data_IF_897898271300
#
_entry.id   IF_897898271300
#
_cell.length_a   1.000
_cell.length_b   1.000
_cell.length_c   1.000
_cell.angle_alpha   90.00
_cell.angle_beta   90.00
_cell.angle_gamma   90.00
#
_symmetry.space_group_name_H-M   'P 1'
#
loop_
_entity.id
_entity.type
_entity.pdbx_description
1 polymer ?
#
# COMPACT_ATOMS: atom_id res chain seq x y z
N UNK A 1 8.78 16.38 -28.38
CA UNK A 1 8.30 16.73 -29.52
C UNK A 1 9.38 18.28 -29.67
N UNK A 2 10.48 18.28 -30.11
CA UNK A 2 11.09 19.58 -29.83
C UNK A 2 10.90 20.50 -31.78
N UNK A 3 10.52 21.05 -30.94
CA UNK A 3 9.63 22.31 -32.45
C UNK A 3 11.35 22.89 -32.95
N UNK A 4 11.05 23.17 -34.02
CA UNK A 4 11.85 23.71 -34.31
C UNK A 4 12.70 25.14 -33.88
N UNK A 5 14.25 25.32 -33.27
CA UNK A 5 15.01 26.14 -32.60
C UNK A 5 15.76 27.12 -33.62
N UNK A 6 15.73 28.43 -33.80
CA UNK A 6 16.42 29.77 -34.00
C UNK A 6 17.88 28.81 -34.16
N UNK A 7 18.40 29.98 -34.65
CA UNK A 7 20.42 29.35 -34.99
C UNK A 7 20.71 29.64 -33.43
N UNK A 8 20.05 30.36 -32.64
CA UNK A 8 20.79 30.89 -30.97
C UNK A 8 20.25 29.38 -29.89
N UNK A 9 19.29 28.71 -30.26
CA UNK A 9 18.95 27.66 -29.37
C UNK A 9 17.46 27.76 -28.44
N UNK A 10 17.04 29.22 -28.73
CA UNK A 10 15.59 29.60 -28.30
C UNK A 10 14.49 28.98 -28.62
N UNK A 11 13.01 28.83 -28.44
CA UNK A 11 12.38 28.03 -29.06
C UNK A 11 11.06 29.30 -30.15
N UNK A 12 11.58 29.26 -31.18
CA UNK A 12 10.73 29.71 -32.37
C UNK A 12 9.19 29.45 -32.29
N UNK A 13 8.27 30.51 -31.97
CA UNK A 13 6.65 30.36 -31.75
C UNK A 13 6.40 30.32 -33.34
N UNK A 14 5.87 29.75 -33.69
CA UNK A 14 5.43 30.06 -35.33
C UNK A 14 3.93 31.04 -35.32
N UNK A 15 4.02 32.13 -36.55
CA UNK A 15 2.66 33.03 -36.34
C UNK A 15 1.43 32.33 -36.54
N UNK A 16 0.62 32.37 -35.09
CA UNK A 16 -0.29 32.03 -35.26
C UNK A 16 -0.66 30.42 -34.76
N UNK A 17 0.57 30.25 -34.07
CA UNK A 17 0.81 28.69 -33.33
C UNK A 17 0.62 29.14 -32.16
N UNK A 18 -0.17 27.89 -31.04
CA UNK A 18 0.00 27.75 -29.40
C UNK A 18 1.51 26.74 -28.97
N UNK A 19 2.58 26.76 -28.61
CA UNK A 19 2.90 26.06 -28.23
C UNK A 19 3.08 25.88 -26.48
N UNK A 20 2.91 24.54 -26.19
CA UNK A 20 3.69 24.46 -24.77
C UNK A 20 5.22 24.40 -24.23
N UNK A 21 4.93 25.56 -23.86
CA UNK A 21 6.51 26.25 -23.04
C UNK A 21 6.55 25.97 -21.38
N UNK A 22 7.49 24.82 -21.10
CA UNK A 22 7.86 24.94 -19.85
C UNK A 22 9.38 25.50 -19.77
N UNK A 23 9.38 26.29 -18.49
CA UNK A 23 10.34 26.47 -18.12
C UNK A 23 10.54 26.36 -16.42
N UNK A 24 12.28 26.38 -16.02
CA UNK A 24 12.57 25.84 -14.88
C UNK A 24 13.97 27.15 -14.39
N UNK A 25 13.32 27.64 -13.55
CA UNK A 25 14.38 28.62 -12.58
C UNK A 25 14.84 28.36 -11.34
N UNK A 26 15.85 28.79 -11.14
CA UNK A 26 16.51 28.76 -9.30
C UNK A 26 16.33 30.01 -8.73
N UNK A 27 15.39 30.29 -8.41
CA UNK A 27 15.64 31.26 -7.32
C UNK A 27 16.31 31.51 -6.22
N UNK A 28 17.41 31.85 -6.21
CA UNK A 28 18.68 31.71 -5.33
C UNK A 28 17.72 32.77 -3.99
N UNK A 29 17.54 31.79 -2.87
CA UNK A 29 17.02 32.20 -1.67
C UNK A 29 17.98 32.19 -0.48
N UNK A 30 18.34 33.45 0.20
CA UNK A 30 19.05 33.05 1.27
C UNK A 30 18.77 31.74 1.95
N UNK A 31 19.46 30.99 2.26
CA UNK A 31 19.21 29.60 2.72
C UNK A 31 18.54 30.09 4.37
N UNK A 32 17.53 29.39 4.26
CA UNK A 32 16.52 28.99 5.88
C UNK A 32 14.70 29.77 5.34
N UNK A 33 13.95 28.47 5.47
CA UNK A 33 12.65 28.47 6.25
C UNK A 33 11.82 29.35 5.40
N UNK A 34 11.55 28.76 4.32
CA UNK A 34 10.06 28.99 3.79
C UNK A 34 9.33 27.87 5.12
N UNK A 35 8.49 28.78 5.99
CA UNK A 35 7.79 28.18 6.84
C UNK A 35 5.94 27.72 6.30
N UNK A 36 6.52 28.80 5.71
CA UNK A 36 4.46 28.91 5.13
C UNK A 36 4.30 29.29 3.38
N UNK A 37 3.06 28.94 3.13
CA UNK A 37 2.73 28.85 1.82
C UNK A 37 3.04 30.32 1.21
N UNK A 38 3.85 30.54 0.28
CA UNK A 38 4.20 32.17 -0.29
C UNK A 38 2.79 32.31 -1.63
N UNK A 39 3.15 33.22 -2.17
CA UNK A 39 2.26 33.42 -3.61
C UNK A 39 3.34 34.45 -4.29
N UNK A 40 3.04 33.84 -5.40
CA UNK A 40 4.70 34.53 -5.66
C UNK A 40 3.83 34.73 -7.78
N UNK A 41 3.88 35.85 -7.59
CA UNK A 41 3.37 36.91 -8.79
C UNK A 41 4.80 36.45 -10.25
N UNK A 42 4.70 36.28 -11.30
CA UNK A 42 5.32 35.73 -12.43
C UNK A 42 5.13 36.53 -13.64
N UNK A 43 5.76 37.36 -14.22
CA UNK A 43 5.68 38.46 -15.71
C UNK A 43 6.90 37.97 -16.24
N UNK A 44 6.30 37.44 -17.28
CA UNK A 44 7.00 36.74 -18.51
C UNK A 44 7.18 37.94 -19.38
N UNK A 45 8.48 38.42 -20.17
CA UNK A 45 8.46 39.08 -21.13
C UNK A 45 9.20 38.69 -22.66
N UNK A 46 8.42 38.35 -23.40
CA UNK A 46 9.21 37.79 -24.53
C UNK A 46 10.01 38.90 -25.42
N UNK A 47 10.71 38.30 -26.28
CA UNK A 47 11.74 39.47 -27.12
C UNK A 47 10.96 40.49 -27.83
N UNK A 48 9.96 40.78 -28.11
CA UNK A 48 9.40 41.70 -28.77
C UNK A 48 8.95 42.52 -27.56
N UNK A 49 9.32 42.48 -26.10
CA UNK A 49 8.55 43.50 -25.02
C UNK A 49 7.33 42.91 -24.31
N UNK A 50 6.45 42.04 -24.70
CA UNK A 50 5.02 41.95 -24.84
C UNK A 50 5.40 41.06 -23.43
N UNK A 51 4.57 41.61 -22.22
CA UNK A 51 4.30 40.90 -21.14
C UNK A 51 3.39 40.54 -20.83
N UNK A 52 3.27 39.34 -20.00
CA UNK A 52 1.97 38.15 -19.85
C UNK A 52 2.69 37.76 -18.50
N UNK A 53 1.52 38.27 -17.54
CA UNK A 53 1.55 37.93 -15.71
C UNK A 53 0.52 37.00 -15.72
N UNK A 54 1.42 36.43 -14.97
CA UNK A 54 0.56 34.95 -13.98
C UNK A 54 0.58 35.49 -12.77
N UNK A 55 -0.30 35.56 -11.70
CA UNK A 55 -0.66 35.99 -10.64
C UNK A 55 -0.82 34.92 -9.78
N UNK A 56 -0.41 34.96 -8.51
CA UNK A 56 -1.19 34.23 -7.19
C UNK A 56 -0.78 32.84 -7.69
N UNK A 57 0.50 32.33 -7.70
CA UNK A 57 1.11 31.14 -7.70
C UNK A 57 1.82 30.71 -6.29
N UNK A 58 0.98 29.87 -5.84
CA UNK A 58 1.10 29.14 -4.34
C UNK A 58 2.63 28.68 -4.98
N UNK A 59 3.50 28.50 -4.09
CA UNK A 59 5.01 27.80 -3.32
C UNK A 59 4.42 27.55 -1.98
N UNK A 60 4.44 26.10 -2.11
CA UNK A 60 4.13 25.91 -0.67
C UNK A 60 5.61 24.94 -0.37
N UNK A 61 6.01 25.40 1.01
CA UNK A 61 7.37 24.53 1.24
C UNK A 61 7.44 22.95 0.88
N UNK A 62 8.60 22.43 0.82
CA UNK A 62 8.98 21.39 1.23
C UNK A 62 8.68 20.73 2.40
N UNK A 63 7.39 19.61 2.48
CA UNK A 63 6.92 19.85 3.66
C UNK A 63 7.90 19.83 5.26
N UNK A 64 7.82 20.35 5.97
CA UNK A 64 8.41 20.07 7.30
C UNK A 64 8.30 18.88 7.39
N UNK A 65 9.52 18.00 8.37
CA UNK A 65 9.33 17.31 8.65
C UNK A 65 8.45 16.66 9.98
N UNK A 66 7.34 16.25 9.45
CA UNK A 66 6.36 15.96 10.63
C UNK A 66 6.59 14.70 11.16
N UNK A 67 6.56 15.33 12.48
CA UNK A 67 7.13 14.12 14.11
C UNK A 67 6.45 13.01 13.47
N UNK A 68 6.70 11.92 13.16
CA UNK A 68 6.39 10.38 13.53
C UNK A 68 6.47 10.01 14.76
N UNK A 69 4.84 9.43 14.85
CA UNK A 69 4.54 8.63 15.99
C UNK A 69 5.22 7.19 15.73
N UNK A 70 5.75 6.61 16.66
CA UNK A 70 6.62 5.88 16.89
C UNK A 70 5.35 4.73 17.58
N UNK A 71 4.74 3.69 17.22
CA UNK A 71 4.04 2.30 17.82
C UNK A 71 4.72 1.82 18.84
N UNK A 72 3.92 1.77 19.55
CA UNK A 72 4.44 0.37 20.68
C UNK A 72 4.65 -0.80 20.76
N UNK A 73 6.48 -0.92 21.09
CA UNK A 73 7.09 -1.93 20.73
C UNK A 73 6.57 -3.03 21.38
N UNK A 74 6.61 -4.68 20.99
CA UNK A 74 6.58 -5.78 22.30
C UNK A 74 7.95 -6.16 22.35
N UNK A 75 8.53 -6.18 23.41
CA UNK A 75 9.77 -6.22 23.72
C UNK A 75 9.66 -8.29 23.91
N UNK A 76 10.59 -8.59 22.99
CA UNK A 76 10.21 -10.42 23.12
C UNK A 76 10.79 -10.95 24.06
N UNK A 77 11.70 -9.95 24.61
CA UNK A 77 12.26 -10.38 26.35
C UNK A 77 11.22 -10.91 27.13
N UNK A 78 10.35 -10.05 27.15
CA UNK A 78 9.23 -10.14 28.21
C UNK A 78 7.88 -10.54 28.12
N UNK A 79 7.68 -11.44 27.10
CA UNK A 79 6.95 -12.74 26.88
C UNK A 79 7.49 -14.10 27.10
N UNK A 80 6.39 -14.11 28.20
CA UNK A 80 6.75 -15.32 28.95
C UNK A 80 6.22 -16.45 28.01
N UNK A 81 5.03 -16.97 27.27
CA UNK A 81 4.65 -18.22 26.75
C UNK A 81 5.52 -17.70 25.42
N UNK A 82 5.99 -18.99 24.67
CA UNK A 82 7.03 -19.64 24.30
C UNK A 82 6.76 -19.37 22.44
N UNK A 83 5.67 -20.05 22.53
CA UNK A 83 4.35 -19.78 21.03
C UNK A 83 4.64 -18.37 20.42
N UNK A 84 4.79 -17.35 21.80
CA UNK A 84 4.09 -16.10 21.03
C UNK A 84 5.23 -15.29 20.79
N UNK A 85 6.68 -15.88 21.97
CA UNK A 85 7.85 -15.51 21.82
C UNK A 85 7.98 -15.46 20.60
N UNK A 86 8.24 -16.78 19.60
CA UNK A 86 8.46 -17.17 18.44
C UNK A 86 8.00 -16.55 17.28
N UNK A 87 6.09 -16.22 17.61
CA UNK A 87 5.47 -15.63 16.69
C UNK A 87 5.93 -14.07 16.49
N UNK A 88 6.49 -13.24 17.73
CA UNK A 88 6.97 -12.12 17.97
C UNK A 88 8.12 -12.09 17.40
N UNK A 89 9.11 -12.93 17.26
CA UNK A 89 10.43 -13.15 16.53
C UNK A 89 10.60 -13.08 14.79
N UNK A 90 9.34 -13.81 14.46
CA UNK A 90 8.96 -13.87 12.95
C UNK A 90 8.30 -12.41 12.38
N UNK A 91 7.89 -12.02 13.18
CA UNK A 91 6.71 -10.60 12.66
C UNK A 91 8.23 -9.34 12.82
N UNK A 92 9.28 -9.43 13.91
CA UNK A 92 9.98 -8.50 13.82
C UNK A 92 11.16 -8.42 12.71
N UNK A 93 11.19 -10.10 12.59
CA UNK A 93 11.96 -9.93 11.34
C UNK A 93 11.38 -9.80 9.81
N UNK A 94 9.97 -9.28 9.56
CA UNK A 94 9.34 -8.80 8.95
C UNK A 94 9.44 -7.71 8.77
N UNK A 95 9.38 -6.37 10.25
CA UNK A 95 9.37 -5.63 10.29
C UNK A 95 10.79 -4.51 9.86
N UNK A 96 11.69 -5.73 9.55
CA UNK A 96 13.08 -5.28 9.68
C UNK A 96 13.40 -5.81 7.92
N UNK A 97 12.68 -6.27 7.48
CA UNK A 97 12.48 -7.07 5.58
C UNK A 97 11.41 -5.85 5.25
N UNK A 98 10.44 -5.64 5.46
CA UNK A 98 9.38 -4.11 4.71
C UNK A 98 10.07 -3.03 5.06
N UNK A 99 10.76 -3.02 6.22
CA UNK A 99 11.47 -1.70 5.79
C UNK A 99 12.56 -1.36 4.70
N UNK A 100 12.81 -2.19 4.43
CA UNK A 100 14.15 -2.63 3.28
C UNK A 100 13.58 -2.95 1.73
N UNK A 101 12.07 -3.93 1.79
CA UNK A 101 11.87 -4.43 0.73
C UNK A 101 10.39 -4.15 0.72
N UNK A 102 9.42 -3.63 1.44
CA UNK A 102 8.37 -3.01 1.38
C UNK A 102 7.61 -2.24 0.37
N UNK A 103 6.65 -1.17 0.23
CA UNK A 103 5.93 -0.72 -1.01
C UNK A 103 6.82 0.12 -1.69
N UNK A 104 7.79 0.94 -1.00
CA UNK A 104 8.57 1.89 -1.10
C UNK A 104 9.77 1.79 -2.84
N UNK A 105 9.84 0.09 -2.36
CA UNK A 105 10.55 -0.39 -2.95
C UNK A 105 9.84 -1.31 -4.45
N UNK A 106 8.57 -1.49 -4.30
CA UNK A 106 7.42 -2.25 -5.01
C UNK A 106 6.91 -3.48 -4.53
N UNK A 107 7.30 -4.22 -3.60
CA UNK A 107 7.46 -5.01 -2.67
C UNK A 107 6.36 -5.28 -1.86
N UNK A 108 6.19 -6.38 -1.05
CA UNK A 108 5.02 -6.55 0.28
C UNK A 108 6.01 -7.43 1.28
N UNK A 109 7.59 -6.62 1.75
CA UNK A 109 8.14 -7.69 2.57
C UNK A 109 8.88 -8.54 1.68
N UNK A 110 8.27 -10.12 2.42
CA UNK A 110 8.78 -11.03 2.09
C UNK A 110 7.79 -11.90 0.88
N UNK A 111 6.49 -11.20 0.76
CA UNK A 111 5.75 -12.02 -0.21
C UNK A 111 6.22 -11.52 -1.37
N UNK A 112 6.13 -12.71 -2.21
CA UNK A 112 6.28 -12.57 -3.84
C UNK A 112 5.12 -13.52 -4.57
N UNK A 113 4.93 -13.17 -5.71
CA UNK A 113 4.22 -14.48 -6.51
C UNK A 113 5.49 -15.09 -7.43
N UNK A 114 5.21 -16.70 -7.84
CA UNK A 114 6.06 -17.12 -8.16
C UNK A 114 5.50 -17.80 -9.41
N UNK A 115 5.77 -18.33 -10.28
CA UNK A 115 5.55 -19.21 -11.60
C UNK A 115 6.77 -20.12 -11.98
N UNK A 116 6.31 -21.30 -10.80
CA UNK A 116 7.96 -22.18 -11.60
C UNK A 116 8.44 -21.77 -10.81
N UNK A 117 9.85 -21.93 -10.84
CA UNK A 117 11.17 -21.11 -10.62
C UNK A 117 11.26 -19.42 -10.82
N UNK A 118 10.47 -19.19 -11.35
CA UNK A 118 10.41 -17.76 -11.91
C UNK A 118 9.79 -16.64 -10.71
N UNK A 119 10.27 -16.00 -10.19
CA UNK A 119 9.45 -14.98 -9.36
C UNK A 119 8.92 -13.41 -10.29
N UNK A 120 7.60 -13.72 -9.65
CA UNK A 120 7.09 -12.28 -10.48
C UNK A 120 7.53 -10.74 -9.80
N UNK A 121 7.92 -10.44 -10.43
CA UNK A 121 8.35 -8.98 -10.29
C UNK A 121 7.10 -8.31 -8.95
N UNK A 122 5.89 -8.35 -8.85
CA UNK A 122 5.37 -7.62 -8.04
C UNK A 122 4.03 -8.20 -7.86
N UNK A 123 3.32 -8.17 -6.52
CA UNK A 123 1.93 -8.68 -6.53
C UNK A 123 1.31 -7.38 -6.37
N UNK A 124 1.90 -6.35 -6.44
CA UNK A 124 1.13 -4.78 -5.60
C UNK A 124 1.20 -3.72 -7.14
N UNK A 125 1.10 -3.88 -8.50
CA UNK A 125 1.37 -3.30 -9.09
C UNK A 125 0.37 -3.00 -10.38
N UNK A 126 -0.75 -2.40 -9.84
CA UNK A 126 -2.06 -2.11 -10.53
C UNK A 126 -1.94 -0.85 -10.94
N UNK A 127 -0.42 -0.31 -11.38
CA UNK A 127 -0.53 1.42 -11.02
C UNK A 127 -0.96 2.02 -12.66
N UNK A 128 -1.63 3.38 -12.39
CA UNK A 128 -2.46 3.49 -13.08
C UNK A 128 -1.92 4.18 -14.49
N UNK A 129 -0.41 4.19 -14.67
CA UNK A 129 -0.14 4.88 -15.68
C UNK A 129 0.89 3.59 -16.25
N UNK A 130 0.69 2.26 -16.78
CA UNK A 130 1.98 1.55 -17.23
C UNK A 130 1.24 0.86 -18.92
N UNK A 131 1.94 0.83 -19.98
CA UNK A 131 1.62 0.88 -20.99
C UNK A 131 0.50 -0.96 -20.81
N UNK A 132 1.00 -1.62 -19.62
CA UNK A 132 0.44 -2.86 -19.47
C UNK A 132 -0.92 -2.72 -18.53
N UNK A 133 -1.69 -1.79 -18.10
CA UNK A 133 -2.85 -1.53 -17.23
C UNK A 133 -3.29 -2.63 -17.09
N UNK A 134 -3.86 -3.04 -18.30
CA UNK A 134 -4.87 -4.00 -18.61
C UNK A 134 -4.74 -5.28 -18.15
N UNK A 135 -3.48 -5.82 -18.46
CA UNK A 135 -2.85 -7.19 -18.22
C UNK A 135 -2.39 -7.26 -16.79
N UNK A 136 -2.24 -6.35 -15.68
CA UNK A 136 -1.80 -6.37 -14.49
C UNK A 136 -3.41 -5.94 -13.84
N UNK A 137 -4.40 -5.66 -14.23
CA UNK A 137 -5.52 -5.09 -13.60
C UNK A 137 -6.52 -6.39 -13.81
N UNK A 138 -6.02 -7.44 -14.92
CA UNK A 138 -6.25 -8.74 -14.81
C UNK A 138 -6.52 -9.78 -14.12
N UNK A 139 -7.15 -11.06 -13.77
CA UNK A 139 -6.65 -12.92 -13.35
C UNK A 139 -5.75 -13.22 -14.00
N UNK A 140 -5.26 -14.04 -13.39
CA UNK A 140 -4.29 -15.13 -14.41
C UNK A 140 -5.07 -16.29 -14.80
N UNK A 141 -5.50 -16.32 -15.52
CA UNK A 141 -6.74 -17.72 -15.81
C UNK A 141 -5.63 -18.88 -15.82
N UNK A 142 -4.33 -18.89 -16.12
CA UNK A 142 -3.49 -20.43 -15.99
C UNK A 142 -3.45 -20.33 -14.85
N UNK A 143 -3.45 -21.77 -13.97
CA UNK A 143 -2.80 -22.18 -12.66
C UNK A 143 -1.49 -22.80 -13.11
N UNK A 144 -1.04 -21.84 -11.73
CA UNK A 144 0.53 -22.23 -11.72
C UNK A 144 0.98 -21.05 -11.04
N UNK A 145 0.64 -20.11 -11.26
CA UNK A 145 1.38 -18.44 -10.22
C UNK A 145 1.01 -19.06 -8.70
N UNK A 146 1.75 -18.75 -7.72
CA UNK A 146 1.20 -19.06 -6.30
C UNK A 146 1.94 -17.85 -5.48
N UNK A 147 1.56 -17.08 -4.49
CA UNK A 147 1.57 -16.56 -3.48
C UNK A 147 2.97 -17.34 -2.67
N UNK A 148 4.12 -16.77 -2.00
CA UNK A 148 4.97 -17.12 -1.21
C UNK A 148 5.13 -16.45 -0.57
N UNK A 149 5.54 -16.90 0.67
CA UNK A 149 6.46 -15.63 1.37
C UNK A 149 7.48 -16.53 2.83
N UNK A 150 8.71 -16.05 2.48
CA UNK A 150 9.61 -16.64 3.57
C UNK A 150 9.17 -16.69 5.29
N UNK A 151 8.59 -16.09 5.42
CA UNK A 151 8.49 -15.38 6.96
C UNK A 151 7.10 -15.90 7.29
N UNK A 152 5.93 -15.80 6.28
CA UNK A 152 4.65 -16.01 6.52
C UNK A 152 4.49 -17.79 6.33
N UNK A 153 4.78 -18.56 5.26
CA UNK A 153 4.85 -19.82 5.32
C UNK A 153 6.32 -20.84 6.29
N UNK A 154 6.85 -19.85 7.14
CA UNK A 154 7.18 -20.18 8.37
C UNK A 154 6.20 -20.39 9.56
N UNK A 155 5.67 -19.28 9.45
CA UNK A 155 4.71 -18.64 10.69
C UNK A 155 3.47 -20.36 10.74
N UNK A 156 3.68 -20.41 9.35
CA UNK A 156 2.30 -21.57 9.01
C UNK A 156 2.98 -22.98 9.65
N UNK A 157 4.63 -22.85 8.72
CA UNK A 157 5.11 -24.33 9.31
C UNK A 157 5.32 -24.72 10.72
N UNK A 158 5.21 -23.49 11.69
CA UNK A 158 5.42 -23.55 13.18
C UNK A 158 4.16 -24.00 13.22
N UNK A 159 3.18 -23.12 13.46
CA UNK A 159 1.74 -23.63 13.08
C UNK A 159 1.50 -25.45 13.50
N UNK A 160 1.56 -25.73 11.95
CA UNK A 160 1.48 -27.08 11.76
C UNK A 160 2.37 -28.42 12.88
N UNK A 161 2.82 -27.69 13.47
CA UNK A 161 4.38 -28.70 14.21
C UNK A 161 3.72 -28.52 16.00
N UNK A 162 2.35 -27.54 16.16
CA UNK A 162 2.38 -27.24 17.28
C UNK A 162 1.20 -28.69 17.64
N UNK A 163 1.19 -28.58 19.00
CA UNK A 163 0.19 -29.55 19.82
C UNK A 163 -1.24 -29.43 19.24
N UNK A 164 -1.96 -30.06 19.41
CA UNK A 164 -3.61 -29.54 18.66
C UNK A 164 -4.31 -28.92 19.92
N UNK A 165 -4.45 -28.40 21.15
CA UNK A 165 -4.50 -27.60 22.16
C UNK A 165 -3.92 -26.41 21.96
N UNK A 166 -2.78 -25.96 21.39
CA UNK A 166 -1.76 -24.96 21.12
C UNK A 166 -2.45 -24.58 20.21
N UNK A 167 -2.47 -25.20 18.94
CA UNK A 167 -2.56 -25.08 17.51
C UNK A 167 -4.05 -24.53 17.40
N UNK A 168 -4.99 -24.86 18.08
CA UNK A 168 -6.03 -24.34 18.44
C UNK A 168 -6.43 -22.84 19.13
N UNK A 169 -5.12 -22.42 19.79
CA UNK A 169 -4.82 -20.80 20.37
C UNK A 169 -4.37 -20.13 19.36
N UNK A 170 -3.27 -20.71 18.77
CA UNK A 170 -2.42 -20.08 17.45
C UNK A 170 -3.42 -19.17 16.93
N UNK A 171 -4.02 -19.55 15.71
CA UNK A 171 -4.66 -18.08 15.23
C UNK A 171 -5.36 -16.51 16.35
N UNK A 172 -5.25 -16.89 17.45
CA UNK A 172 -6.40 -15.89 18.55
C UNK A 172 -4.72 -14.88 18.36
N UNK A 173 -3.50 -15.29 18.61
CA UNK A 173 -2.30 -14.99 19.29
C UNK A 173 -2.10 -13.73 17.42
N UNK A 174 -2.00 -14.13 16.41
CA UNK A 174 -2.06 -13.62 15.36
C UNK A 174 -3.28 -12.09 15.13
N UNK A 175 -4.60 -12.58 15.32
CA UNK A 175 -5.25 -11.85 14.90
C UNK A 175 -5.09 -10.79 16.26
N UNK A 176 -4.93 -10.99 17.28
CA UNK A 176 -4.63 -9.65 18.81
C UNK A 176 -3.46 -8.90 17.92
N UNK A 177 -2.48 -9.30 17.05
CA UNK A 177 -1.54 -8.30 16.80
C UNK A 177 -2.38 -7.47 15.51
N UNK A 178 -3.30 -7.53 15.03
CA UNK A 178 -3.80 -7.43 13.78
C UNK A 178 -4.63 -6.16 14.72
N UNK A 179 -3.60 -4.88 14.63
CA UNK A 179 -4.15 -3.60 15.64
C UNK A 179 -3.37 -2.98 14.94
N UNK A 180 -4.26 -1.53 15.01
CA UNK A 180 -3.49 -0.38 14.07
C UNK A 180 -2.29 0.41 15.32
N UNK A 181 -2.85 0.12 16.42
CA UNK A 181 -1.87 0.82 17.56
C UNK A 181 -1.08 -0.19 17.96
N UNK A 182 -1.00 -1.28 17.22
CA UNK A 182 0.38 -2.36 17.59
C UNK A 182 1.21 -1.72 16.63
N UNK A 183 2.57 -1.96 16.84
CA UNK A 183 4.09 -2.59 15.75
C UNK A 183 3.74 -3.05 14.59
N UNK A 184 2.72 -3.43 14.66
CA UNK A 184 2.81 -4.81 13.45
C UNK A 184 1.56 -4.63 12.49
N UNK A 185 1.52 -3.45 12.59
CA UNK A 185 0.36 -2.56 11.90
C UNK A 185 1.08 -2.59 10.10
N UNK A 186 2.29 -2.28 10.29
CA UNK A 186 3.19 -1.99 8.74
C UNK A 186 3.37 -3.49 8.40
N UNK A 187 3.09 -4.38 8.81
CA UNK A 187 3.20 -5.83 8.31
C UNK A 187 1.79 -7.05 8.27
N UNK A 188 0.61 -6.00 8.47
CA UNK A 188 -0.60 -6.58 8.33
C UNK A 188 -0.89 -7.63 7.65
N UNK A 189 -0.32 -7.22 6.58
CA UNK A 189 -0.50 -8.30 5.65
C UNK A 189 0.05 -9.51 5.55
N UNK A 190 1.07 -9.68 5.93
CA UNK A 190 1.77 -10.98 6.45
C UNK A 190 0.85 -11.90 7.54
N UNK A 191 0.23 -11.07 8.42
CA UNK A 191 -0.60 -11.52 9.47
C UNK A 191 -1.60 -12.30 8.44
N UNK A 192 -2.39 -11.29 7.82
CA UNK A 192 -3.49 -11.75 7.05
C UNK A 192 -3.12 -12.85 6.26
N UNK A 193 -2.22 -13.18 5.52
CA UNK A 193 -1.58 -14.20 4.73
C UNK A 193 -1.11 -15.78 5.31
N UNK A 194 -0.51 -15.46 6.84
CA UNK A 194 -0.65 -16.56 7.52
C UNK A 194 -1.86 -17.02 7.50
N UNK A 195 -2.65 -16.20 8.16
CA UNK A 195 -3.65 -16.85 8.91
C UNK A 195 -4.83 -17.72 7.51
N UNK A 196 -4.81 -16.47 6.26
CA UNK A 196 -5.10 -17.62 4.75
C UNK A 196 -4.65 -18.74 4.95
N UNK A 197 -3.18 -19.26 5.06
CA UNK A 197 -2.98 -20.35 4.90
C UNK A 197 -3.44 -21.59 5.87
N UNK A 198 -3.63 -20.88 7.09
CA UNK A 198 -4.44 -21.39 8.30
C UNK A 198 -5.73 -22.13 8.13
N UNK A 199 -6.58 -21.61 6.94
CA UNK A 199 -8.08 -21.73 6.62
C UNK A 199 -8.73 -20.33 7.51
N UNK A 200 -8.15 -19.18 8.29
CA UNK A 200 -8.69 -18.87 8.83
C UNK A 200 -8.37 -17.16 8.16
N UNK A 201 -8.94 -17.05 6.74
CA UNK A 201 -8.78 -15.54 6.22
C UNK A 201 -10.32 -14.84 6.80
N UNK A 202 -11.41 -15.22 6.67
CA UNK A 202 -12.54 -15.18 7.18
C UNK A 202 -12.18 -14.40 8.41
N UNK A 203 -11.70 -14.98 9.65
CA UNK A 203 -11.83 -14.52 10.65
C UNK A 203 -10.83 -12.74 10.55
N UNK A 204 -9.28 -13.12 9.95
CA UNK A 204 -8.45 -11.97 9.36
C UNK A 204 -9.32 -10.88 8.78
N UNK A 205 -10.24 -11.09 8.18
CA UNK A 205 -10.83 -9.76 7.21
C UNK A 205 -11.87 -9.12 8.20
N UNK A 206 -12.92 -10.46 9.03
CA UNK A 206 -13.42 -9.48 9.98
C UNK A 206 -12.56 -8.58 10.87
N UNK A 207 -11.46 -9.02 11.64
CA UNK A 207 -10.77 -8.20 12.43
C UNK A 207 -9.68 -7.07 11.78
N UNK A 208 -9.36 -7.16 10.71
CA UNK A 208 -8.84 -6.06 10.17
C UNK A 208 -10.22 -4.75 9.53
N UNK A 209 -11.61 -5.18 9.34
CA UNK A 209 -12.48 -4.81 9.40
C UNK A 209 -12.90 -3.58 10.44
N UNK A 210 -12.85 -4.62 11.90
CA UNK A 210 -12.97 -4.11 12.96
C UNK A 210 -12.09 -3.43 13.57
N UNK A 211 -11.00 -2.98 13.62
CA UNK A 211 -9.92 -2.45 13.95
C UNK A 211 -9.44 -1.74 13.01
N UNK A 212 -9.23 -1.57 11.95
CA UNK A 212 -8.83 -0.63 11.24
C UNK A 212 -9.63 0.57 10.80
N UNK A 213 -10.91 0.16 10.25
CA UNK A 213 -12.15 1.29 10.51
C UNK A 213 -11.67 2.20 11.44
N UNK A 214 -11.70 3.54 11.59
CA UNK A 214 -11.35 4.79 12.29
C UNK A 214 -13.14 4.74 12.70
N UNK A 215 -13.70 4.44 13.56
CA UNK A 215 -14.80 4.64 14.79
C UNK A 215 -14.66 5.64 15.14
N UNK A 216 -14.77 7.00 15.28
CA UNK A 216 -14.45 8.07 16.27
C UNK A 216 -15.39 8.01 17.75
N UNK A 217 -15.00 7.68 18.47
CA UNK A 217 -15.66 7.48 19.60
C UNK A 217 -16.47 8.84 19.91
N UNK A 218 -17.72 8.94 20.89
CA UNK A 218 -18.26 10.21 21.51
C UNK A 218 -17.07 10.87 22.13
N UNK A 219 -16.00 10.37 23.11
CA UNK A 219 -14.93 10.74 23.74
C UNK A 219 -14.20 11.53 22.87
N UNK A 220 -13.79 10.84 21.59
CA UNK A 220 -13.09 11.97 20.50
C UNK A 220 -12.96 12.90 20.18
N UNK A 221 -14.90 13.19 19.82
CA UNK A 221 -15.30 14.48 19.29
C UNK A 221 -15.43 15.26 20.66
N UNK A 222 -15.26 14.89 21.98
CA UNK A 222 -15.70 15.98 23.63
C UNK A 222 -13.91 16.38 23.08
N UNK A 223 -13.07 14.91 23.33
CA UNK A 223 -11.12 15.65 23.87
C UNK A 223 -10.55 16.23 22.68
N UNK A 224 -11.01 16.10 21.36
CA UNK A 224 -10.19 16.61 20.01
C UNK A 224 -9.19 15.40 20.15
N UNK A 225 -9.15 14.23 20.38
CA UNK A 225 -7.87 14.06 19.93
C UNK A 225 -7.55 13.69 19.33
N UNK A 226 -6.91 14.46 18.32
CA UNK A 226 -6.55 14.18 16.83
C UNK A 226 -5.79 12.93 16.88
N UNK A 227 -6.49 11.77 16.27
CA UNK A 227 -5.77 10.57 16.69
C UNK A 227 -5.31 10.36 14.67
N UNK A 228 -7.00 11.45 14.01
CA UNK A 228 -6.57 11.67 12.48
C UNK A 228 -5.28 11.98 11.90
N UNK A 229 -3.95 12.55 12.90
CA UNK A 229 -3.33 13.27 12.68
C UNK A 229 -1.69 12.34 13.59
N UNK A 230 -1.81 11.40 13.83
CA UNK A 230 -0.66 10.72 13.70
C UNK A 230 -0.05 9.97 12.84
N UNK A 231 1.36 11.05 11.69
CA UNK A 231 2.14 10.29 11.05
C UNK A 231 2.76 9.25 11.40
N UNK A 232 2.66 7.96 11.35
CA UNK A 232 2.92 7.10 11.63
C UNK A 232 4.58 6.98 10.77
N UNK A 233 5.28 5.58 11.62
CA UNK A 233 6.61 6.28 10.96
C UNK A 233 6.49 5.77 9.14
N UNK A 234 7.19 5.22 8.22
CA UNK A 234 6.87 5.23 6.67
C UNK A 234 6.28 3.85 6.51
N UNK A 235 7.47 3.07 7.20
CA UNK A 235 6.67 1.18 7.42
C UNK A 235 5.27 1.00 7.75
N UNK A 236 5.17 2.14 8.54
CA UNK A 236 3.73 1.83 9.03
C UNK A 236 2.63 2.15 8.43
N UNK A 237 2.71 3.19 8.14
CA UNK A 237 1.75 4.06 7.40
C UNK A 237 0.71 3.68 6.08
N UNK A 238 1.05 2.56 6.00
CA UNK A 238 0.19 1.59 4.62
C UNK A 238 -0.29 0.02 5.61
N UNK A 239 -0.47 -0.45 6.44
CA UNK A 239 -0.82 -1.29 7.29
C UNK A 239 -2.39 -1.96 6.38
N UNK A 240 -3.06 -0.87 6.29
CA UNK A 240 -4.06 -1.45 5.82
C UNK A 240 -4.08 -1.38 4.44
N UNK A 241 -3.74 -0.61 3.72
CA UNK A 241 -3.62 -0.29 2.00
C UNK A 241 -3.04 -1.40 1.35
N UNK A 242 -1.63 -2.18 2.30
CA UNK A 242 -0.63 -3.23 2.04
C UNK A 242 -1.71 -4.53 2.34
N UNK A 243 -2.55 -4.88 3.49
CA UNK A 243 -3.68 -5.94 3.14
C UNK A 243 -4.09 -5.81 2.30
N UNK A 244 -4.54 -4.62 1.29
CA UNK A 244 -5.62 -5.34 -0.02
C UNK A 244 -5.03 -5.12 -1.09
N UNK A 245 -3.82 -4.86 -1.04
CA UNK A 245 -2.58 -5.29 -1.56
C UNK A 245 -2.36 -6.46 -1.90
N UNK A 246 -1.88 -7.18 -0.93
CA UNK A 246 -2.04 -8.66 -0.73
C UNK A 246 -3.25 -9.33 -1.33
N UNK A 247 -4.18 -8.74 -0.76
CA UNK A 247 -5.73 -9.51 -1.56
C UNK A 247 -5.81 -9.44 -2.89
N UNK A 248 -5.55 -8.55 -3.65
CA UNK A 248 -5.47 -8.02 -4.70
C UNK A 248 -4.41 -8.91 -5.58
N UNK A 249 -3.49 -9.62 -4.72
CA UNK A 249 -2.38 -10.31 -5.12
C UNK A 249 -3.24 -11.67 -5.23
N UNK A 250 -3.65 -11.84 -4.30
CA UNK A 250 -4.62 -13.69 -3.98
C UNK A 250 -5.57 -13.68 -5.31
N UNK A 251 -6.82 -12.43 -5.86
CA UNK A 251 -7.63 -12.61 -6.46
C UNK A 251 -6.77 -12.85 -8.04
N UNK A 252 -5.92 -12.12 -7.91
CA UNK A 252 -4.84 -12.27 -9.18
C UNK A 252 -4.59 -13.54 -9.36
N UNK A 253 -3.66 -14.00 -8.73
CA UNK A 253 -2.58 -15.52 -8.54
C UNK A 253 -3.09 -16.85 -8.17
N UNK A 254 -3.86 -16.62 -7.18
CA UNK A 254 -4.69 -18.26 -6.53
C UNK A 254 -5.94 -18.00 -6.17
N UNK A 255 -6.85 -16.90 -7.15
CA UNK A 255 -8.71 -17.08 -6.72
C UNK A 255 -8.91 -18.09 -7.23
N UNK A 256 -8.59 -19.20 -7.93
CA UNK A 256 -9.13 -20.89 -7.27
C UNK A 256 -9.13 -21.34 -6.42
N UNK A 257 -8.46 -21.35 -5.46
CA UNK A 257 -8.58 -21.31 -3.76
C UNK A 257 -9.34 -20.38 -3.18
N UNK A 258 -10.04 -19.75 -3.71
CA UNK A 258 -10.94 -18.57 -2.86
C UNK A 258 -12.37 -19.35 -2.70
N UNK A 259 -13.35 -19.26 -1.72
CA UNK A 259 -14.82 -19.67 -2.11
C UNK A 259 -15.26 -18.40 -2.52
N UNK A 260 -16.61 -18.67 -2.51
CA UNK A 260 -17.40 -17.69 -3.11
C UNK A 260 -17.89 -16.86 -1.68
N UNK A 261 -18.18 -17.23 -0.63
CA UNK A 261 -18.13 -16.72 0.72
C UNK A 261 -17.08 -15.77 1.18
N UNK A 262 -15.52 -16.20 0.78
CA UNK A 262 -14.33 -15.35 0.90
C UNK A 262 -14.30 -14.47 -0.09
N UNK A 263 -14.56 -14.42 -1.70
CA UNK A 263 -15.02 -13.49 -2.37
C UNK A 263 -15.72 -12.10 -1.85
N UNK A 264 -17.03 -12.87 -1.00
CA UNK A 264 -18.26 -11.54 -0.83
C UNK A 264 -17.33 -10.74 0.28
N UNK A 265 -16.16 -11.57 1.23
CA UNK A 265 -16.05 -10.78 2.49
C UNK A 265 -14.76 -9.73 2.00
N UNK A 266 -13.75 -10.27 0.84
CA UNK A 266 -13.45 -9.42 0.10
C UNK A 266 -14.10 -8.35 0.02
N UNK A 267 -14.73 -8.28 -1.31
CA UNK A 267 -15.46 -7.58 -1.98
C UNK A 267 -15.95 -6.22 -0.87
N UNK A 268 -16.71 -7.02 0.07
CA UNK A 268 -17.08 -5.85 1.04
C UNK A 268 -16.17 -5.35 2.06
N UNK A 269 -15.14 -5.86 2.46
CA UNK A 269 -14.17 -5.34 2.85
C UNK A 269 -13.80 -3.82 1.60
N UNK A 270 -13.11 -4.34 0.41
CA UNK A 270 -12.87 -3.09 0.21
C UNK A 270 -14.18 -2.07 -0.48
N UNK A 271 -15.23 -2.53 -0.05
CA UNK A 271 -16.26 -1.35 -0.22
C UNK A 271 -16.67 -0.41 0.40
N UNK A 272 -16.50 -1.17 1.84
CA UNK A 272 -16.38 -0.20 3.45
C UNK A 272 -15.44 0.31 3.74
N UNK A 273 -14.39 0.73 2.47
CA UNK A 273 -12.90 1.94 3.32
C UNK A 273 -12.65 2.72 2.35
N UNK A 274 -12.19 3.62 2.96
CA UNK A 274 -12.07 4.71 2.97
C UNK A 274 -10.33 4.64 2.26
N UNK A 275 -10.25 3.58 2.03
CA UNK A 275 -8.74 2.87 1.55
C UNK A 275 -8.88 2.92 -0.26
N UNK A 276 -7.53 3.07 -0.91
CA UNK A 276 -7.60 2.76 -2.15
C UNK A 276 -8.13 1.25 -2.54
N UNK A 277 -9.03 0.81 -3.45
CA UNK A 277 -9.49 -0.59 -3.46
C UNK A 277 -8.60 -1.77 -4.38
N UNK A 278 -7.78 -1.02 -5.11
CA UNK A 278 -7.00 -1.94 -6.15
C UNK A 278 -7.75 -2.87 -7.25
N UNK A 279 -9.03 -2.10 -7.43
CA UNK A 279 -9.86 -3.10 -8.34
C UNK A 279 -10.02 -4.20 -8.12
N UNK A 280 -9.89 -4.28 -6.65
CA UNK A 280 -10.92 -5.79 -6.20
C UNK A 280 -11.98 -6.15 -6.71
N UNK A 281 -12.89 -5.21 -6.74
CA UNK A 281 -14.58 -5.66 -6.97
C UNK A 281 -14.21 -6.02 -8.45
N UNK A 282 -13.47 -5.27 -9.98
CA UNK A 282 -13.76 -5.97 -10.94
C UNK A 282 -12.63 -7.44 -11.03
N UNK A 283 -12.00 -7.49 -10.15
CA UNK A 283 -11.31 -8.80 -10.32
C UNK A 283 -12.21 -9.87 -9.69
N UNK A 284 -12.76 -9.56 -8.43
CA UNK A 284 -14.29 -10.81 -8.11
C UNK A 284 -14.97 -11.19 -9.70
N UNK A 285 -15.78 -10.14 -10.64
CA UNK A 285 -16.14 -9.84 -11.21
C UNK A 285 -15.58 -11.27 -12.28
N UNK A 286 -14.15 -10.56 -12.57
CA UNK A 286 -13.75 -11.73 -14.07
C UNK A 286 -13.78 -12.95 -13.00
N UNK A 287 -13.37 -13.14 -11.68
CA UNK A 287 -13.51 -14.54 -11.23
C UNK A 287 -14.93 -15.15 -11.34
N UNK A 288 -15.86 -14.64 -11.20
CA UNK A 288 -17.15 -15.41 -11.15
C UNK A 288 -17.63 -15.34 -12.52
N UNK A 289 -17.04 -14.53 -13.95
CA UNK A 289 -18.02 -14.81 -14.76
C UNK A 289 -16.70 -15.86 -15.71
N UNK A 290 -15.41 -15.91 -14.74
CA UNK A 290 -14.58 -17.30 -15.42
C UNK A 290 -15.30 -18.62 -14.73
N UNK A 291 -15.75 -18.79 -13.52
CA UNK A 291 -16.24 -19.92 -12.77
C UNK A 291 -17.42 -20.78 -13.92
N UNK A 292 -18.12 -19.29 -14.06
CA UNK A 292 -19.16 -19.49 -14.90
C UNK A 292 -19.21 -20.06 -16.20
N UNK A 293 -18.17 -19.41 -17.01
CA UNK A 293 -17.60 -20.02 -18.77
C UNK A 293 -17.17 -21.39 -17.97
N UNK A 294 -16.18 -21.84 -17.15
CA UNK A 294 -15.87 -23.03 -16.54
C UNK A 294 -17.08 -23.97 -15.74
N UNK A 295 -18.16 -23.93 -16.19
CA UNK A 295 -19.11 -24.69 -15.70
C UNK A 295 -19.97 -25.77 -16.38
N UNK A 296 -19.15 -25.81 -17.63
CA UNK A 296 -19.55 -26.87 -18.59
C UNK A 296 -19.75 -28.10 -18.13
#
# INVERSE_FOLDING_TARGET
MDGPRAHDGEPVIPPKATVPISTHFMVPTRKHHLKATKRYDFTFVDHNGHRTRKRGIDYKPERQRVKTTKLNSEAIAEIADQDEKALASLLKEEIGRYARHGRQHGGLGTISAVKGNAKIKSIYQDWWASDRASERQDIVVESGPKIVSEIGDAIVEYASKLPEDRLAKFPSLLLDRLDRDREYYGVSYLIVYALWRLNRLEDALQTVYERYEFKPALVDNIFRRSYVNRVLERNQQYGYSDVLGLLNGMLRYEHLHLVERELEKIEWLAMNTSEHPFQIAQKITSIRALRIANRE
#
